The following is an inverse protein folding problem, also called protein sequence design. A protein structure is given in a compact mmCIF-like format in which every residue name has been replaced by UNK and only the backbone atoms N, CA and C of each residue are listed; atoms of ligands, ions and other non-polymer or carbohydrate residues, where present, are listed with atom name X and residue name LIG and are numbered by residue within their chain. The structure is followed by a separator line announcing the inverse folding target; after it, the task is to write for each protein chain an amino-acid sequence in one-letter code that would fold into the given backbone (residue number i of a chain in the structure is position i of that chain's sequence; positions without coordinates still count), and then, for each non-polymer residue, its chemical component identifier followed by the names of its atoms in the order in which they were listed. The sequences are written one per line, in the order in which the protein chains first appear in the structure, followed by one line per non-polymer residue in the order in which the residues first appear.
data_IF_841518704167
#
_entry.id   IF_841518704167
#
_cell.length_a   1.000
_cell.length_b   1.000
_cell.length_c   1.000
_cell.angle_alpha   90.00
_cell.angle_beta   90.00
_cell.angle_gamma   90.00
#
_symmetry.space_group_name_H-M   'P 1'
#
loop_
_entity.id
_entity.type
_entity.pdbx_description
1 polymer ?
#
# COMPACT_ATOMS: atom_id res chain seq x y z
N UNK A 1 -16.01 20.65 -19.92
CA UNK A 1 -15.48 19.42 -18.56
C UNK A 1 -15.07 18.66 -19.42
N UNK A 2 -14.33 17.59 -18.87
CA UNK A 2 -14.12 16.40 -19.47
C UNK A 2 -13.45 14.97 -18.68
N UNK A 3 -13.81 14.49 -18.66
CA UNK A 3 -13.49 13.40 -17.44
C UNK A 3 -13.11 12.16 -18.32
N UNK A 4 -11.84 11.58 -17.68
CA UNK A 4 -11.67 10.34 -17.98
C UNK A 4 -12.57 9.26 -17.72
N UNK A 5 -12.66 7.90 -18.39
CA UNK A 5 -13.11 6.67 -18.18
C UNK A 5 -11.81 6.33 -17.51
N UNK A 6 -12.49 6.06 -16.56
CA UNK A 6 -11.18 4.77 -16.00
C UNK A 6 -11.43 3.38 -16.12
N UNK A 7 -10.49 2.72 -16.33
CA UNK A 7 -10.87 1.10 -16.79
C UNK A 7 -11.24 0.40 -15.49
N UNK A 8 -11.49 -0.74 -16.05
CA UNK A 8 -11.99 -1.98 -15.38
C UNK A 8 -11.34 -2.14 -13.74
N UNK A 9 -9.90 -2.16 -14.19
CA UNK A 9 -8.81 -2.49 -13.28
C UNK A 9 -8.62 -1.32 -12.25
N UNK A 10 -8.62 -0.32 -12.68
CA UNK A 10 -8.64 1.22 -12.22
C UNK A 10 -9.23 1.27 -10.93
N UNK A 11 -10.71 1.12 -11.42
CA UNK A 11 -11.76 1.12 -10.72
C UNK A 11 -12.23 -0.09 -9.71
N UNK A 12 -11.70 -1.04 -10.01
CA UNK A 12 -11.91 -2.21 -9.54
C UNK A 12 -10.84 -2.34 -8.05
N UNK A 13 -9.56 -2.00 -8.52
CA UNK A 13 -8.74 -1.14 -7.43
C UNK A 13 -9.11 -0.38 -6.57
N UNK A 14 -9.73 0.89 -7.26
CA UNK A 14 -10.41 1.55 -5.74
C UNK A 14 -11.21 1.33 -5.31
N UNK A 15 -12.25 0.16 -5.71
CA UNK A 15 -13.56 -0.19 -4.95
C UNK A 15 -12.97 -0.77 -3.51
N UNK A 16 -11.42 -1.45 -4.04
CA UNK A 16 -10.97 -2.69 -3.39
C UNK A 16 -10.31 -1.68 -1.98
N UNK A 17 -9.66 -0.82 -2.34
CA UNK A 17 -9.15 -0.02 -1.70
C UNK A 17 -9.59 1.02 -0.19
N UNK A 18 -11.16 1.15 -1.12
CA UNK A 18 -11.80 2.03 0.22
C UNK A 18 -12.47 0.86 0.68
N UNK A 19 -12.69 -0.05 0.49
CA UNK A 19 -13.86 -1.13 1.65
C UNK A 19 -12.69 -1.73 1.94
N UNK A 20 -11.16 -1.64 1.83
CA UNK A 20 -10.80 -2.53 2.73
C UNK A 20 -9.17 -1.43 3.43
N UNK A 21 -9.77 -0.45 3.66
CA UNK A 21 -8.58 1.01 3.88
C UNK A 21 -8.63 0.84 5.59
N UNK A 22 -9.73 0.47 6.54
CA UNK A 22 -8.79 -0.18 7.80
C UNK A 22 -8.65 -1.12 7.89
N UNK A 23 -8.56 -2.10 7.12
CA UNK A 23 -7.81 -3.69 7.49
C UNK A 23 -6.25 -3.48 6.77
N UNK A 24 -6.60 -2.56 5.99
CA UNK A 24 -4.69 -2.58 5.74
C UNK A 24 -4.39 -1.56 6.68
N UNK A 25 -5.11 -0.54 7.03
CA UNK A 25 -4.30 0.42 7.98
C UNK A 25 -3.92 -0.72 9.42
N UNK A 26 -4.75 -1.33 9.93
CA UNK A 26 -4.45 -2.19 11.39
C UNK A 26 -3.38 -3.31 10.71
N UNK A 27 -3.03 -3.68 8.99
CA UNK A 27 -1.96 -4.59 8.69
C UNK A 27 -1.20 -3.87 9.25
N UNK A 28 -0.68 -2.49 8.72
CA UNK A 28 0.39 -1.58 8.82
C UNK A 28 0.40 -1.77 10.25
N UNK A 29 -0.39 -0.84 10.87
CA UNK A 29 -0.11 -0.95 12.12
C UNK A 29 0.27 -1.76 12.94
N UNK A 30 -0.04 -2.95 13.01
CA UNK A 30 0.22 -4.01 13.69
C UNK A 30 1.97 -4.13 13.38
N UNK A 31 2.26 -3.73 12.46
CA UNK A 31 3.95 -3.83 11.83
C UNK A 31 4.60 -2.84 12.75
N UNK A 32 4.47 -1.66 12.32
CA UNK A 32 4.89 -0.54 12.38
C UNK A 32 4.74 0.35 13.81
N UNK A 33 3.55 0.14 14.43
CA UNK A 33 3.22 0.70 16.18
C UNK A 33 3.31 1.78 16.01
N UNK A 34 2.72 2.65 15.14
CA UNK A 34 2.90 3.91 14.61
C UNK A 34 1.48 4.83 13.60
N UNK A 35 1.05 5.27 14.15
CA UNK A 35 -0.39 5.85 13.63
C UNK A 35 0.33 6.37 11.81
N UNK A 36 1.41 7.60 12.32
CA UNK A 36 1.81 8.43 11.01
C UNK A 36 2.35 7.12 10.14
N UNK A 37 3.15 6.27 10.47
CA UNK A 37 4.07 5.25 9.27
C UNK A 37 3.09 4.51 8.93
N UNK A 38 2.12 4.06 10.21
CA UNK A 38 0.52 3.22 9.67
C UNK A 38 0.00 3.65 8.19
N UNK A 39 -0.98 5.19 8.17
CA UNK A 39 -0.56 5.83 7.50
C UNK A 39 -0.61 6.18 5.97
N UNK A 40 1.03 6.13 6.11
CA UNK A 40 1.51 6.90 5.58
C UNK A 40 2.07 5.20 4.50
N UNK A 41 1.98 4.25 5.10
CA UNK A 41 1.99 2.94 4.22
C UNK A 41 0.61 2.93 3.13
N UNK A 42 -0.33 3.14 3.84
CA UNK A 42 -1.72 2.44 3.27
C UNK A 42 -1.82 3.40 2.14
N UNK A 43 -1.41 4.77 2.40
CA UNK A 43 -1.33 5.98 1.17
C UNK A 43 -0.07 6.14 0.10
N UNK A 44 0.91 5.49 0.66
CA UNK A 44 1.84 5.03 -0.69
C UNK A 44 1.41 3.63 -1.55
N UNK A 45 1.24 2.71 -0.37
CA UNK A 45 0.60 1.57 -1.64
C UNK A 45 -0.42 1.62 -2.76
N UNK A 46 -1.30 2.68 -2.04
CA UNK A 46 -3.12 3.02 -2.38
C UNK A 46 -2.48 3.83 -4.20
N UNK A 47 -1.24 4.41 -3.66
CA UNK A 47 -0.96 5.45 -4.60
C UNK A 47 -0.47 4.33 -5.51
N UNK A 48 0.70 3.32 -5.14
CA UNK A 48 1.10 2.70 -5.92
C UNK A 48 0.45 1.45 -6.79
N UNK A 49 -0.85 0.99 -6.38
CA UNK A 49 -1.45 0.30 -6.88
C UNK A 49 -2.21 1.12 -7.76
N UNK A 50 -2.65 2.30 -7.83
CA UNK A 50 -3.52 2.88 -8.58
C UNK A 50 -2.79 3.13 -9.55
N UNK A 51 -1.49 3.60 -9.21
CA UNK A 51 -0.90 3.99 -10.60
C UNK A 51 -0.17 2.91 -11.72
N UNK A 52 -0.10 1.71 -11.57
CA UNK A 52 0.23 0.27 -11.62
C UNK A 52 -0.80 -0.57 -12.15
N UNK A 53 -2.11 0.18 -12.26
CA UNK A 53 -3.10 -0.78 -12.42
C UNK A 53 -2.64 -1.68 -13.71
N UNK A 54 -2.14 -1.09 -14.12
CA UNK A 54 -1.76 -2.29 -15.84
C UNK A 54 -0.76 -3.35 -15.67
N UNK A 55 -0.57 -3.30 -14.40
CA UNK A 55 0.72 -4.75 -13.96
C UNK A 55 -0.74 -5.45 -13.35
N UNK A 56 -1.36 -5.21 -13.30
CA UNK A 56 -2.94 -6.00 -12.70
C UNK A 56 -3.21 -7.29 -14.12
N UNK A 57 -3.17 -8.26 -13.90
CA UNK A 57 -3.32 -8.90 -15.05
C UNK A 57 -4.75 -9.41 -15.11
N UNK A 58 -5.29 -10.09 -13.98
CA UNK A 58 -6.31 -10.57 -13.92
C UNK A 58 -6.77 -9.67 -12.97
N UNK A 59 -8.11 -9.13 -13.43
CA UNK A 59 -8.79 -8.18 -12.13
C UNK A 59 -9.45 -9.17 -10.99
N UNK A 60 -9.83 -10.19 -11.47
CA UNK A 60 -10.08 -11.21 -9.90
C UNK A 60 -9.04 -11.27 -8.98
N UNK A 61 -7.53 -11.36 -9.06
CA UNK A 61 -6.89 -11.03 -8.35
C UNK A 61 -6.30 -9.56 -7.96
N UNK A 62 -7.36 -9.23 -7.97
CA UNK A 62 -6.79 -7.71 -7.65
C UNK A 62 -6.69 -7.35 -5.90
N UNK A 63 -7.60 -7.76 -5.48
CA UNK A 63 -7.33 -8.21 -3.58
C UNK A 63 -6.25 -9.05 -3.27
N UNK A 64 -5.83 -10.03 -3.90
CA UNK A 64 -4.15 -10.39 -3.47
C UNK A 64 -3.00 -9.74 -3.65
N UNK A 65 -3.18 -8.72 -5.00
CA UNK A 65 -1.97 -8.14 -5.66
C UNK A 65 -2.12 -6.60 -5.03
N UNK A 66 -3.39 -6.20 -4.59
CA UNK A 66 -3.08 -5.06 -3.17
C UNK A 66 -2.66 -5.53 -2.00
N UNK A 67 -2.76 -6.57 -1.56
CA UNK A 67 -2.05 -6.69 -0.60
C UNK A 67 -1.07 -7.04 -0.81
N UNK A 68 -0.10 -7.78 -1.37
CA UNK A 68 1.16 -7.74 -1.57
C UNK A 68 2.15 -6.52 -1.77
N UNK A 69 1.00 -5.53 -2.12
CA UNK A 69 1.62 -4.16 -2.55
C UNK A 69 1.59 -3.78 -1.34
N UNK A 70 0.71 -3.51 0.02
CA UNK A 70 0.71 -3.15 0.92
C UNK A 70 2.02 -3.99 1.90
N UNK A 71 2.12 -5.27 1.50
CA UNK A 71 3.04 -5.68 2.49
C UNK A 71 4.36 -5.43 2.09
N UNK A 72 4.81 -4.68 0.60
CA UNK A 72 6.23 -4.28 0.66
C UNK A 72 6.20 -3.01 1.21
N UNK A 73 5.06 -2.40 1.18
CA UNK A 73 5.44 -0.81 1.49
C UNK A 73 5.82 -1.10 3.05
N UNK A 74 5.12 -1.78 4.09
CA UNK A 74 4.94 -2.22 5.38
C UNK A 74 6.84 -2.53 5.40
N UNK A 75 7.63 -3.72 4.60
CA UNK A 75 8.38 -4.00 5.06
C UNK A 75 9.21 -3.32 4.64
N UNK A 76 9.21 -2.33 3.41
CA UNK A 76 10.09 -1.24 3.12
C UNK A 76 9.98 -0.27 4.30
N UNK A 77 9.34 -0.16 4.85
CA UNK A 77 8.95 1.13 6.11
C UNK A 77 9.66 0.44 7.59
N UNK A 78 9.13 -0.94 7.36
CA UNK A 78 10.54 -1.74 8.63
C UNK A 78 12.24 -1.69 8.55
N UNK A 79 12.29 -1.73 7.11
CA UNK A 79 13.73 -1.92 6.65
C UNK A 79 14.11 -0.83 7.21
N UNK A 80 13.95 0.34 6.49
CA UNK A 80 14.10 1.84 6.48
C UNK A 80 14.46 1.92 8.35
N UNK A 81 13.59 1.55 8.78
CA UNK A 81 13.75 2.29 10.39
C UNK A 81 14.64 1.25 10.71
N UNK A 82 14.79 0.17 10.49
CA UNK A 82 16.01 -1.08 10.44
C UNK A 82 17.41 -0.42 10.65
N UNK A 83 17.62 0.23 9.31
CA UNK A 83 18.80 1.25 8.70
C UNK A 83 18.87 1.95 9.54
N UNK A 84 17.88 2.90 10.08
CA UNK A 84 18.53 4.10 10.62
C UNK A 84 18.65 3.93 12.24
N UNK A 85 18.29 3.13 12.94
CA UNK A 85 18.61 2.21 13.97
C UNK A 85 20.06 1.93 13.89
N UNK A 86 20.53 1.30 13.11
CA UNK A 86 21.58 0.76 12.68
C UNK A 86 22.98 1.61 12.60
N UNK A 87 22.16 2.82 11.67
CA UNK A 87 23.32 4.15 11.71
C UNK A 87 23.72 4.87 12.49
N UNK A 88 22.45 4.75 13.98
CA UNK A 88 22.81 5.30 15.00
C UNK A 88 23.42 4.68 16.15
N UNK A 89 23.71 3.61 15.79
CA UNK A 89 24.43 2.54 16.77
C UNK A 89 25.85 2.99 16.71
N UNK A 90 26.16 3.34 18.05
CA UNK A 90 28.19 3.45 18.10
C UNK A 90 28.21 2.15 17.54
N UNK A 91 29.84 1.96 16.98
CA UNK A 91 29.74 1.25 16.45
C UNK A 91 31.32 0.57 17.40
#
# INVERSE_FOLDING_TARGET
MFFQRKDVKEQKIEELLLENYNRYYRLAYSYVHNEADAADIVQNGAYKAIRNSDSLKNVEYAQTWIYRIMLNEIFQCAKKKQMVSLDELPT
#
